data_IF_335302973933
#
_entry.id   IF_335302973933
#
_cell.length_a   1.000
_cell.length_b   1.000
_cell.length_c   1.000
_cell.angle_alpha   90.00
_cell.angle_beta   90.00
_cell.angle_gamma   90.00
#
_symmetry.space_group_name_H-M   'P 1'
#
loop_
_entity.id
_entity.type
_entity.pdbx_description
1 polymer ?
#
# COMPACT_ATOMS: atom_id res chain seq x y z
N UNK A 1 15.15 15.09 -21.91
CA UNK A 1 15.14 14.96 -20.30
C UNK A 1 14.72 13.72 -20.32
N UNK A 2 14.86 13.14 -18.62
CA UNK A 2 14.00 12.18 -18.00
C UNK A 2 13.15 12.90 -17.93
N UNK A 3 11.69 11.77 -18.26
CA UNK A 3 10.57 12.00 -17.99
C UNK A 3 10.17 11.14 -16.39
N UNK A 4 11.09 10.73 -15.88
CA UNK A 4 11.17 9.82 -14.66
C UNK A 4 12.87 9.47 -13.66
N UNK A 5 12.93 9.48 -12.65
CA UNK A 5 13.92 9.53 -11.79
C UNK A 5 14.69 7.99 -11.91
N UNK A 6 15.63 8.09 -11.54
CA UNK A 6 16.82 7.08 -11.43
C UNK A 6 16.50 6.33 -10.29
N UNK A 7 17.12 4.77 -10.06
CA UNK A 7 16.59 3.88 -9.03
C UNK A 7 17.37 4.23 -7.69
N UNK A 8 18.59 4.99 -7.79
CA UNK A 8 19.01 5.16 -6.40
C UNK A 8 18.96 6.60 -6.47
N UNK A 9 18.39 7.35 -7.05
CA UNK A 9 17.92 8.73 -6.27
C UNK A 9 16.94 8.53 -5.67
N UNK A 10 15.64 7.60 -6.03
CA UNK A 10 14.48 7.09 -5.57
C UNK A 10 14.71 6.60 -3.71
N UNK A 11 15.84 5.46 -4.11
CA UNK A 11 16.04 4.50 -2.85
C UNK A 11 16.67 5.80 -1.43
N UNK A 12 17.39 6.70 -2.58
CA UNK A 12 18.08 7.80 -1.40
C UNK A 12 16.72 8.11 -0.55
N UNK A 13 15.46 8.94 -1.65
CA UNK A 13 14.81 9.92 -0.86
C UNK A 13 13.68 8.91 -0.09
N UNK A 14 13.76 7.28 -0.24
CA UNK A 14 12.66 6.69 0.27
C UNK A 14 13.37 6.31 2.04
N UNK A 15 14.86 6.15 1.50
CA UNK A 15 15.48 6.33 3.46
C UNK A 15 15.16 7.38 4.26
N UNK A 16 15.86 8.51 3.54
CA UNK A 16 15.38 9.72 3.97
C UNK A 16 14.25 10.34 4.75
N UNK A 17 12.96 9.60 4.15
CA UNK A 17 11.52 9.85 4.32
C UNK A 17 11.12 8.53 4.80
N UNK A 18 12.11 7.99 5.50
CA UNK A 18 11.06 6.70 6.21
C UNK A 18 9.85 7.00 7.24
N UNK A 19 10.00 7.64 7.52
CA UNK A 19 8.82 8.12 8.64
C UNK A 19 7.53 8.58 7.66
N UNK A 20 7.28 8.77 6.48
CA UNK A 20 6.81 9.04 5.38
C UNK A 20 7.12 10.74 5.09
N UNK A 21 6.27 11.05 3.73
CA UNK A 21 6.85 12.10 2.94
C UNK A 21 5.42 12.88 2.86
N UNK A 22 5.75 14.27 2.89
CA UNK A 22 4.58 15.09 2.36
C UNK A 22 4.59 15.28 1.26
N UNK A 23 2.90 15.96 0.64
CA UNK A 23 2.86 15.95 -0.84
C UNK A 23 3.85 17.34 -1.19
N UNK A 24 4.13 18.02 -0.61
CA UNK A 24 5.41 19.22 -0.91
C UNK A 24 6.26 18.92 -1.38
N UNK A 25 7.36 17.47 -0.75
CA UNK A 25 8.42 17.09 -0.58
C UNK A 25 8.38 16.42 -1.75
N UNK A 26 7.32 15.34 -1.99
CA UNK A 26 6.93 14.70 -3.72
C UNK A 26 7.43 15.80 -4.54
N UNK A 27 6.23 16.53 -4.76
CA UNK A 27 6.38 17.12 -5.91
C UNK A 27 8.11 17.76 -6.01
N UNK A 28 8.28 18.63 -5.10
CA UNK A 28 9.62 19.04 -5.09
C UNK A 28 10.66 18.09 -5.60
N UNK A 29 11.16 17.34 -4.87
CA UNK A 29 11.71 15.81 -5.41
C UNK A 29 11.73 15.85 -6.76
N UNK A 30 10.81 15.37 -7.49
CA UNK A 30 10.50 15.58 -9.15
C UNK A 30 10.70 16.58 -10.08
N UNK A 31 10.36 17.89 -9.56
CA UNK A 31 10.43 19.34 -10.16
C UNK A 31 12.17 19.26 -9.66
N UNK A 32 12.70 18.98 -8.73
CA UNK A 32 14.46 19.38 -8.48
C UNK A 32 15.20 18.76 -9.45
N UNK A 33 14.30 17.91 -10.14
CA UNK A 33 15.27 16.66 -11.38
C UNK A 33 14.56 17.36 -13.17
N UNK A 34 13.94 18.16 -13.05
CA UNK A 34 13.51 18.84 -14.09
C UNK A 34 12.02 18.05 -14.51
N UNK A 35 11.50 16.78 -13.98
CA UNK A 35 10.62 16.33 -13.82
C UNK A 35 8.83 16.52 -13.73
N UNK A 36 8.47 17.04 -14.94
CA UNK A 36 6.48 17.02 -14.53
C UNK A 36 5.97 16.60 -13.80
N UNK A 37 5.57 16.67 -12.64
CA UNK A 37 4.36 16.58 -11.61
C UNK A 37 3.52 17.66 -10.99
N UNK A 38 2.59 17.71 -11.19
CA UNK A 38 2.06 18.63 -10.35
C UNK A 38 0.87 17.87 -9.13
N UNK A 39 0.44 19.07 -8.39
CA UNK A 39 -0.79 18.19 -6.84
C UNK A 39 -1.84 17.84 -7.99
N UNK A 40 -2.42 18.34 -8.76
CA UNK A 40 -3.68 17.98 -9.99
C UNK A 40 -3.19 16.10 -10.37
N UNK A 41 -2.04 16.26 -11.21
CA UNK A 41 -1.74 14.72 -11.48
C UNK A 41 -1.67 13.94 -10.12
N UNK A 42 -0.62 14.64 -9.12
CA UNK A 42 -0.60 13.10 -7.55
C UNK A 42 -2.37 13.57 -7.02
N UNK A 43 -2.84 14.14 -7.25
CA UNK A 43 -4.33 13.57 -6.86
C UNK A 43 -5.29 12.74 -7.70
N UNK A 44 -5.15 13.05 -8.95
CA UNK A 44 -5.47 11.81 -9.81
C UNK A 44 -5.47 10.83 -9.82
N UNK A 45 -3.74 10.55 -9.64
CA UNK A 45 -3.25 8.77 -9.32
C UNK A 45 -3.92 8.43 -7.97
N UNK A 46 -3.83 9.16 -7.07
CA UNK A 46 -4.49 9.11 -5.73
C UNK A 46 -6.42 8.79 -5.82
N UNK A 47 -6.88 9.34 -6.97
CA UNK A 47 -8.05 8.85 -7.24
C UNK A 47 -8.52 7.66 -7.68
N UNK A 48 -7.40 7.85 -8.68
CA UNK A 48 -7.65 6.20 -9.57
C UNK A 48 -6.89 5.12 -8.56
N UNK A 49 -6.88 5.31 -7.59
CA UNK A 49 -6.18 3.89 -6.62
C UNK A 49 -5.14 3.31 -6.83
N UNK A 50 -4.22 3.98 -7.67
CA UNK A 50 -2.69 3.71 -8.19
C UNK A 50 -1.83 4.41 -6.87
N UNK A 51 -2.10 5.22 -5.82
CA UNK A 51 -1.12 5.77 -5.21
C UNK A 51 -2.22 5.34 -3.65
N UNK A 52 -1.22 5.07 -2.51
CA UNK A 52 -2.12 4.77 -1.28
C UNK A 52 -2.04 6.42 -0.98
N UNK A 53 -3.20 6.80 -0.06
CA UNK A 53 -3.57 8.08 0.84
C UNK A 53 -2.95 8.84 2.18
N UNK A 54 -2.57 9.39 2.20
CA UNK A 54 -1.75 10.03 2.95
C UNK A 54 -2.80 10.08 4.83
N UNK A 55 -1.78 9.57 5.42
CA UNK A 55 -2.16 9.28 6.80
C UNK A 55 -1.96 10.72 7.86
N UNK A 56 -2.46 10.84 8.52
CA UNK A 56 -2.54 12.19 9.47
C UNK A 56 -1.74 11.61 10.34
N UNK A 57 -0.64 12.36 10.24
CA UNK A 57 0.32 12.13 11.86
C UNK A 57 -0.13 13.78 13.00
N UNK A 58 -0.45 13.78 14.25
CA UNK A 58 -0.37 14.45 15.08
C UNK A 58 1.22 14.97 14.90
N UNK A 59 1.55 16.40 14.71
CA UNK A 59 2.82 16.96 15.13
C UNK A 59 3.59 16.92 16.47
N UNK A 60 4.20 16.09 16.84
CA UNK A 60 4.57 15.56 18.22
C UNK A 60 4.81 16.87 19.06
N UNK A 61 3.92 17.43 19.56
CA UNK A 61 4.48 17.71 20.48
C UNK A 61 2.70 18.52 21.60
N UNK A 62 2.88 17.77 22.70
CA UNK A 62 1.25 17.79 23.35
C UNK A 62 0.81 19.29 23.92
N UNK A 63 0.25 20.16 23.27
CA UNK A 63 0.11 21.24 23.79
C UNK A 63 -0.05 22.59 23.09
N UNK A 64 0.13 22.70 21.92
CA UNK A 64 -0.07 23.87 20.69
C UNK A 64 -0.83 23.17 19.72
N UNK A 65 -1.38 23.93 19.07
CA UNK A 65 -2.58 24.07 18.00
C UNK A 65 -1.68 24.23 16.79
N UNK A 66 -0.75 23.65 16.65
CA UNK A 66 -0.35 23.31 14.72
C UNK A 66 -0.81 21.75 14.43
N UNK A 67 -1.49 21.61 13.00
CA UNK A 67 -2.00 21.16 12.53
C UNK A 67 -2.10 20.25 12.12
N UNK A 68 -2.91 18.90 12.32
CA UNK A 68 -2.30 17.62 11.86
C UNK A 68 -1.99 17.35 10.09
N UNK A 69 -0.58 16.84 9.72
CA UNK A 69 -0.24 16.94 8.34
C UNK A 69 -0.52 15.60 8.15
N UNK A 70 -0.33 15.80 6.76
CA UNK A 70 -0.66 14.46 5.98
C UNK A 70 0.63 14.27 5.09
N UNK A 71 0.89 12.88 5.94
CA UNK A 71 1.79 12.00 5.21
C UNK A 71 1.58 10.82 4.25
N UNK A 72 2.51 10.32 3.09
CA UNK A 72 2.31 9.17 2.48
C UNK A 72 3.61 8.65 2.70
N UNK A 73 3.20 7.33 2.78
CA UNK A 73 4.55 6.53 2.86
C UNK A 73 5.79 6.99 1.61
N UNK A 74 6.72 6.63 1.80
CA UNK A 74 7.82 7.16 1.32
C UNK A 74 8.08 5.97 -0.22
N UNK A 75 7.36 5.10 -0.67
CA UNK A 75 7.50 4.51 -1.73
C UNK A 75 6.15 5.01 -2.49
N UNK A 76 5.64 5.95 -2.29
CA UNK A 76 4.90 6.54 -2.88
C UNK A 76 5.83 7.24 -4.22
N UNK A 77 7.36 7.33 -4.08
CA UNK A 77 8.19 7.98 -4.69
C UNK A 77 8.47 6.86 -6.27
N UNK A 78 8.76 5.36 -5.54
CA UNK A 78 8.55 4.79 -6.46
C UNK A 78 7.15 4.59 -6.93
N UNK A 79 6.29 4.56 -6.87
CA UNK A 79 4.65 4.07 -7.26
C UNK A 79 4.66 5.38 -8.47
N UNK A 80 5.11 6.82 -8.35
CA UNK A 80 5.10 7.64 -8.96
C UNK A 80 6.18 7.42 -10.07
N UNK A 81 7.38 6.92 -9.92
CA UNK A 81 8.41 6.57 -10.90
C UNK A 81 7.66 5.38 -12.20
N UNK A 82 7.60 4.55 -11.22
CA UNK A 82 6.55 3.48 -12.22
C UNK A 82 5.77 4.04 -13.19
N UNK A 83 4.42 4.53 -12.39
CA UNK A 83 3.56 5.48 -12.90
C UNK A 83 3.51 5.97 -14.69
N UNK A 84 4.27 6.75 -14.28
CA UNK A 84 5.80 7.43 -15.53
C UNK A 84 6.34 7.01 -15.97
N UNK A 85 7.21 5.96 -16.56
CA UNK A 85 7.25 4.73 -16.56
C UNK A 85 6.69 4.40 -18.02
N UNK A 86 5.61 3.76 -17.41
CA UNK A 86 4.22 3.23 -18.13
C UNK A 86 3.50 4.59 -19.34
N UNK A 87 3.77 5.39 -18.29
CA UNK A 87 3.47 6.61 -19.43
C UNK A 87 3.63 7.09 -20.55
N UNK A 88 5.08 6.56 -20.38
CA UNK A 88 6.40 6.93 -21.64
C UNK A 88 6.32 5.48 -22.57
N UNK A 89 6.03 4.38 -21.84
CA UNK A 89 6.30 3.22 -22.66
C UNK A 89 4.97 3.06 -23.54
N UNK A 90 3.91 4.06 -22.86
CA UNK A 90 2.65 4.45 -23.91
C UNK A 90 1.62 3.87 -23.25
N UNK A 91 1.17 3.29 -22.44
CA UNK A 91 0.35 2.67 -21.20
C UNK A 91 -0.73 3.93 -21.45
N UNK A 92 -2.12 3.81 -20.95
CA UNK A 92 -3.00 5.13 -20.62
C UNK A 92 -3.05 4.76 -19.44
N UNK A 93 -3.46 5.71 -18.61
CA UNK A 93 -3.57 5.85 -17.03
C UNK A 93 -4.55 4.96 -16.44
N UNK A 94 -5.82 4.49 -17.59
CA UNK A 94 -6.80 3.55 -17.28
C UNK A 94 -6.49 2.38 -17.22
N UNK A 95 -5.20 2.07 -18.38
CA UNK A 95 -4.70 0.43 -18.30
C UNK A 95 -3.88 0.12 -17.32
N UNK A 96 -3.05 1.41 -17.04
CA UNK A 96 -2.12 0.88 -15.56
C UNK A 96 -3.14 0.80 -14.26
N UNK A 97 -4.21 1.35 -13.98
CA UNK A 97 -5.31 1.76 -13.02
C UNK A 97 -5.86 0.04 -13.10
N UNK A 98 -6.69 -0.38 -14.30
CA UNK A 98 -6.59 -1.58 -14.77
C UNK A 98 -5.73 -3.00 -14.52
N UNK A 99 -4.70 -2.66 -14.62
CA UNK A 99 -3.44 -3.40 -14.25
C UNK A 99 -2.95 -3.89 -12.61
N UNK A 100 -2.72 -2.33 -12.03
CA UNK A 100 -3.39 -1.79 -10.82
C UNK A 100 -3.81 -2.56 -9.74
N UNK A 101 -5.03 -2.72 -10.39
CA UNK A 101 -6.46 -3.26 -9.61
C UNK A 101 -6.94 -4.55 -9.85
N UNK A 102 -6.29 -5.19 -10.68
CA UNK A 102 -6.88 -6.73 -11.42
C UNK A 102 -6.63 -7.04 -10.48
N UNK A 103 -6.18 -7.89 -9.26
CA UNK A 103 -6.27 -8.78 -7.93
C UNK A 103 -6.25 -8.15 -6.94
N UNK A 104 -6.13 -6.73 -6.95
CA UNK A 104 -6.47 -6.33 -5.38
C UNK A 104 -7.30 -6.54 -4.92
N UNK A 105 -8.47 -6.61 -5.38
CA UNK A 105 -10.04 -6.28 -4.92
C UNK A 105 -10.57 -7.75 -4.43
N UNK A 106 -10.16 -8.44 -5.03
CA UNK A 106 -10.06 -10.39 -5.01
C UNK A 106 -9.45 -10.67 -3.37
N UNK A 107 -8.11 -10.47 -3.73
CA UNK A 107 -7.38 -10.71 -2.50
C UNK A 107 -7.29 -9.92 -1.03
N UNK A 108 -8.46 -8.68 -1.33
CA UNK A 108 -9.29 -8.15 0.03
C UNK A 108 -10.30 -8.65 -0.13
N UNK A 109 -10.84 -9.38 -0.74
CA UNK A 109 -12.27 -9.75 -0.28
C UNK A 109 -12.36 -11.02 0.36
N UNK A 110 -10.58 -11.81 -0.07
CA UNK A 110 -10.36 -13.17 0.53
C UNK A 110 -9.99 -12.83 2.08
N UNK A 111 -8.82 -11.91 2.28
CA UNK A 111 -8.45 -11.18 3.56
C UNK A 111 -9.61 -10.99 4.48
N UNK A 112 -10.37 -10.47 4.03
CA UNK A 112 -11.97 -9.78 4.87
C UNK A 112 -12.54 -11.54 5.42
N UNK A 113 -13.07 -12.34 4.42
CA UNK A 113 -13.42 -13.10 4.55
C UNK A 113 -12.89 -14.38 5.31
N UNK A 114 -11.78 -14.48 5.65
CA UNK A 114 -10.56 -15.43 6.20
C UNK A 114 -10.84 -14.82 7.67
N UNK A 115 -10.80 -13.32 7.93
CA UNK A 115 -10.66 -12.67 9.02
C UNK A 115 -12.08 -12.81 10.26
N UNK A 116 -13.11 -12.98 8.81
CA UNK A 116 -14.64 -13.22 8.86
C UNK A 116 -14.53 -14.63 9.61
N UNK A 117 -14.50 -16.02 8.84
CA UNK A 117 -14.36 -16.39 9.25
C UNK A 117 -13.93 -17.44 10.67
N UNK A 118 -12.34 -17.01 10.63
CA UNK A 118 -11.63 -17.37 11.77
C UNK A 118 -12.33 -16.80 13.17
N UNK A 119 -12.88 -15.32 13.20
CA UNK A 119 -13.53 -14.87 14.28
C UNK A 119 -14.76 -15.65 15.04
N UNK A 120 -15.48 -15.95 13.83
CA UNK A 120 -16.55 -16.84 13.82
C UNK A 120 -16.80 -18.24 14.70
N UNK A 121 -15.37 -18.86 14.66
CA UNK A 121 -14.56 -19.95 14.97
C UNK A 121 -14.31 -19.55 16.20
N UNK A 122 -13.60 -18.23 16.39
CA UNK A 122 -13.26 -17.83 17.86
C UNK A 122 -14.03 -18.06 18.64
N UNK A 123 -15.33 -16.90 18.40
CA UNK A 123 -16.71 -16.99 19.22
C UNK A 123 -16.93 -18.12 19.49
N UNK A 124 -16.58 -19.06 18.59
CA UNK A 124 -17.83 -20.44 19.13
C UNK A 124 -17.22 -20.95 20.26
N UNK A 125 -15.46 -21.42 19.82
CA UNK A 125 -14.68 -21.66 21.31
C UNK A 125 -15.27 -20.76 22.05
N UNK A 126 -15.25 -19.38 22.51
CA UNK A 126 -15.64 -19.03 23.19
C UNK A 126 -16.89 -19.36 24.15
N UNK A 127 -17.82 -20.08 23.33
CA UNK A 127 -19.12 -20.18 23.95
C UNK A 127 -19.22 -20.86 25.15
N UNK A 128 -20.64 -20.62 26.00
CA UNK A 128 -20.52 -21.73 27.37
C UNK A 128 -20.64 -22.87 27.54
N UNK A 129 -21.21 -23.27 26.03
CA UNK A 129 -21.56 -24.76 25.82
C UNK A 129 -20.21 -25.46 24.87
N UNK A 130 -18.88 -25.02 24.51
CA UNK A 130 -17.67 -25.42 23.83
C UNK A 130 -17.04 -26.21 24.65
N UNK A 131 -16.35 -27.17 24.56
CA UNK A 131 -15.61 -28.13 25.54
C UNK A 131 -14.07 -27.40 25.98
N UNK A 132 -14.20 -26.76 27.60
CA UNK A 132 -13.55 -26.48 27.98
C UNK A 132 -11.97 -26.67 27.66
N UNK A 133 -12.01 -28.30 27.70
CA UNK A 133 -10.45 -29.26 27.71
C UNK A 133 -10.01 -29.15 26.12
N UNK A 134 -11.17 -28.80 25.47
CA UNK A 134 -10.43 -28.53 23.89
C UNK A 134 -9.76 -26.99 24.02
N UNK A 135 -10.09 -26.31 24.17
CA UNK A 135 -10.22 -24.46 24.36
C UNK A 135 -8.60 -24.29 24.23
N UNK A 136 -7.40 -24.53 24.77
CA UNK A 136 -6.46 -24.07 24.89
C UNK A 136 -5.64 -24.73 23.23
N UNK A 137 -6.18 -26.05 22.78
CA UNK A 137 -5.74 -26.45 21.42
C UNK A 137 -6.13 -25.47 20.53
N UNK A 138 -7.70 -25.33 20.53
CA UNK A 138 -8.42 -24.64 19.55
C UNK A 138 -7.95 -23.38 18.62
N UNK A 139 -7.79 -22.74 20.54
CA UNK A 139 -7.43 -21.22 20.61
C UNK A 139 -5.92 -21.22 19.26
N UNK A 140 -4.99 -21.96 20.40
CA UNK A 140 -3.37 -22.30 19.43
C UNK A 140 -4.06 -22.15 17.50
N UNK A 141 -4.69 -23.40 17.23
CA UNK A 141 -4.86 -23.16 16.40
C UNK A 141 -5.75 -22.37 15.02
N UNK A 142 -6.06 -21.94 15.91
CA UNK A 142 -7.26 -20.59 15.35
C UNK A 142 -6.06 -19.18 15.12
N UNK A 143 -4.88 -19.41 16.03
CA UNK A 143 -4.44 -18.28 16.02
C UNK A 143 -3.32 -18.49 15.00
N UNK A 144 -2.51 -19.67 14.72
CA UNK A 144 -1.65 -20.02 13.85
C UNK A 144 -2.49 -20.05 12.10
N UNK A 145 -3.91 -20.67 12.33
CA UNK A 145 -4.76 -20.12 10.70
C UNK A 145 -4.54 -18.39 10.33
N UNK A 146 -4.49 -17.80 11.60
CA UNK A 146 -4.68 -16.42 11.24
C UNK A 146 -3.17 -15.99 10.60
N UNK A 147 -2.21 -16.39 11.57
CA UNK A 147 -0.97 -16.16 10.75
C UNK A 147 -0.63 -16.60 9.64
N UNK A 148 -0.95 -17.73 9.38
CA UNK A 148 -1.16 -18.04 7.66
C UNK A 148 -1.72 -17.72 6.43
N UNK A 149 -3.33 -17.11 7.10
CA UNK A 149 -3.60 -16.36 6.28
C UNK A 149 -2.77 -14.54 6.14
N UNK A 150 -2.73 -14.36 6.91
CA UNK A 150 -1.83 -13.17 7.15
C UNK A 150 -0.70 -13.46 5.94
N UNK A 151 0.48 -14.31 6.56
CA UNK A 151 1.20 -14.37 5.38
C UNK A 151 0.49 -15.00 3.61
N UNK A 152 -0.39 -15.50 3.69
CA UNK A 152 -0.78 -15.86 2.55
C UNK A 152 -1.27 -14.74 1.65
N UNK A 153 -1.96 -13.82 1.85
CA UNK A 153 -2.36 -12.65 1.83
C UNK A 153 -0.99 -11.53 1.32
N UNK A 154 0.10 -11.55 2.04
CA UNK A 154 1.02 -10.46 2.16
C UNK A 154 1.82 -11.44 0.79
N UNK A 155 1.69 -12.67 0.53
CA UNK A 155 2.36 -13.24 -0.84
C UNK A 155 1.49 -13.41 -1.89
N UNK A 156 0.33 -12.92 -2.13
CA UNK A 156 -0.44 -13.02 -3.13
C UNK A 156 -0.35 -11.58 -3.55
N UNK A 157 -0.58 -10.27 -2.16
CA UNK A 157 0.16 -8.96 -2.92
C UNK A 157 1.46 -8.78 -3.18
N UNK A 158 2.02 -9.54 -2.85
CA UNK A 158 3.38 -9.22 -3.53
C UNK A 158 3.93 -10.60 -5.05
N UNK A 159 2.76 -10.89 -5.17
CA UNK A 159 2.75 -12.06 -6.28
C UNK A 159 1.87 -10.70 -7.18
N UNK A 160 0.94 -10.10 -6.89
CA UNK A 160 0.13 -9.06 -7.36
C UNK A 160 0.70 -7.86 -8.08
N UNK A 161 1.67 -6.87 -7.12
CA UNK A 161 2.68 -6.27 -7.22
C UNK A 161 3.81 -6.61 -8.67
N UNK A 162 4.24 -8.12 -8.47
CA UNK A 162 4.94 -8.45 -9.09
C UNK A 162 4.19 -8.53 -11.31
N UNK A 163 2.72 -9.17 -11.02
CA UNK A 163 2.12 -9.43 -12.03
C UNK A 163 2.25 -7.99 -12.61
N UNK A 164 1.32 -7.02 -11.97
CA UNK A 164 0.50 -5.63 -12.18
C UNK A 164 1.90 -4.39 -12.15
N UNK A 165 3.52 -4.96 -12.35
CA UNK A 165 4.25 -4.18 -12.18
C UNK A 165 4.87 -4.66 -13.35
N UNK A 166 4.17 -4.18 -14.44
CA UNK A 166 5.03 -4.87 -16.09
C UNK A 166 6.87 -4.27 -16.21
N UNK A 167 7.28 -5.34 -16.11
CA UNK A 167 8.59 -5.39 -16.77
C UNK A 167 8.53 -4.80 -18.42
N UNK A 168 8.93 -3.97 -18.88
CA UNK A 168 8.56 -3.29 -20.33
C UNK A 168 8.86 -4.64 -21.04
N UNK A 169 8.29 -5.12 -21.83
CA UNK A 169 8.82 -6.05 -23.04
C UNK A 169 9.64 -5.46 -23.81
N UNK A 170 10.58 -6.01 -23.97
CA UNK A 170 11.90 -5.15 -25.10
C UNK A 170 10.66 -5.52 -26.66
#
# INVERSE_FOLDING_TARGET
>A
MSEYLDMVIIEKYMTEYEAGISSYDVLRIFKDYGIKLSEATLRKYIQLGLLPRSHRVGTGEKGRNRGSRGLYPSSILKSINDIKRMLVEGMTLDDIARAALKYRRDISTINRDLDKLISNMTTEVMSPHFDVSLKPVIEKDLNKARDNARQLIETLENIDSTITNPKPTL
#
